data_IF_099935956832
#
_entry.id   IF_099935956832
#
_cell.length_a   1.000
_cell.length_b   1.000
_cell.length_c   1.000
_cell.angle_alpha   90.00
_cell.angle_beta   90.00
_cell.angle_gamma   90.00
#
_symmetry.space_group_name_H-M   'P 1'
#
loop_
_entity.id
_entity.type
_entity.pdbx_description
1 polymer ?
#
# COMPACT_ATOMS: atom_id res chain seq x y z
N UNK A 1 -5.30 32.60 4.27
CA UNK A 1 -5.27 31.36 4.06
C UNK A 1 -5.50 30.99 5.70
N UNK A 2 -7.15 30.43 5.77
CA UNK A 2 -7.31 29.84 6.89
C UNK A 2 -6.79 28.55 7.10
N UNK A 3 -6.23 28.12 8.41
CA UNK A 3 -5.71 26.96 8.93
C UNK A 3 -6.56 25.89 9.02
N UNK A 4 -6.97 24.59 7.92
CA UNK A 4 -7.94 23.76 8.17
C UNK A 4 -7.57 22.65 9.51
N UNK A 5 -8.30 22.57 10.05
CA UNK A 5 -7.74 21.71 11.57
C UNK A 5 -7.67 20.51 11.25
N UNK A 6 -6.66 20.04 11.65
CA UNK A 6 -6.79 18.41 11.14
C UNK A 6 -7.48 17.39 11.59
N UNK A 7 -7.82 16.61 10.30
CA UNK A 7 -8.80 15.02 10.68
C UNK A 7 -8.21 14.61 12.28
N UNK A 8 -9.20 14.18 13.02
CA UNK A 8 -9.04 13.75 14.21
C UNK A 8 -8.61 12.11 14.30
N UNK A 9 -8.53 11.46 13.04
CA UNK A 9 -7.69 10.45 12.97
C UNK A 9 -6.40 10.10 12.21
N UNK A 10 -6.12 11.72 12.07
CA UNK A 10 -4.77 11.91 11.75
C UNK A 10 -3.40 11.52 12.91
N UNK A 11 -2.63 10.84 12.27
CA UNK A 11 -1.54 10.87 13.11
C UNK A 11 -0.62 10.60 12.15
N UNK A 12 0.82 11.80 13.08
CA UNK A 12 2.03 11.96 12.85
C UNK A 12 2.68 11.56 13.66
N UNK A 13 3.54 10.85 14.17
CA UNK A 13 4.38 10.48 15.07
C UNK A 13 6.09 10.30 14.87
N UNK A 14 7.18 10.72 15.40
CA UNK A 14 8.32 10.25 14.95
C UNK A 14 8.68 9.75 16.06
N UNK A 15 9.67 8.62 16.17
CA UNK A 15 9.87 7.58 17.35
C UNK A 15 11.52 7.45 17.03
N UNK A 16 12.20 6.55 18.03
CA UNK A 16 13.55 5.90 17.07
C UNK A 16 12.98 4.51 17.51
N UNK A 17 14.01 3.93 16.69
CA UNK A 17 13.74 2.45 16.27
C UNK A 17 14.17 1.58 17.34
N UNK A 18 13.17 0.60 17.59
CA UNK A 18 13.46 0.29 18.21
C UNK A 18 14.17 -1.50 18.27
N UNK A 19 14.35 -2.56 19.56
CA UNK A 19 14.81 -3.81 18.98
C UNK A 19 13.97 -5.01 17.93
N UNK A 20 12.82 -4.47 17.68
CA UNK A 20 11.77 -5.43 16.95
C UNK A 20 11.69 -4.70 15.65
N UNK A 21 12.54 -3.88 15.38
CA UNK A 21 12.82 -3.00 13.72
C UNK A 21 13.04 -4.35 13.32
N UNK A 22 12.42 -4.76 11.94
CA UNK A 22 12.41 -5.23 11.21
C UNK A 22 13.45 -5.29 9.75
N UNK A 23 13.65 -4.00 9.75
CA UNK A 23 14.23 -3.29 8.90
C UNK A 23 15.73 -3.02 8.69
N UNK A 24 16.12 -2.23 10.08
CA UNK A 24 17.53 -2.10 10.37
C UNK A 24 17.62 -2.60 12.20
N UNK A 25 19.07 -3.00 12.28
CA UNK A 25 19.69 -2.92 13.66
C UNK A 25 20.42 -1.61 14.17
N UNK A 26 20.61 -0.72 13.30
CA UNK A 26 21.20 0.31 13.49
C UNK A 26 20.29 1.53 13.49
N UNK A 27 20.65 1.96 15.09
CA UNK A 27 19.41 3.16 15.76
C UNK A 27 19.66 4.19 14.18
N UNK A 28 17.98 4.28 14.54
CA UNK A 28 17.74 5.65 13.56
C UNK A 28 16.27 5.87 13.54
N UNK A 29 15.67 7.11 13.24
CA UNK A 29 14.39 7.67 13.02
C UNK A 29 13.44 7.27 12.67
N UNK A 30 12.46 7.01 13.68
CA UNK A 30 11.39 6.16 12.25
C UNK A 30 10.25 7.31 12.37
N UNK A 31 8.99 7.33 11.47
CA UNK A 31 7.90 8.53 11.14
C UNK A 31 6.93 8.02 10.56
N UNK A 32 6.04 7.21 11.78
CA UNK A 32 4.48 6.72 11.11
C UNK A 32 3.32 7.82 11.08
N UNK A 33 2.26 7.57 9.81
CA UNK A 33 1.69 8.56 9.46
C UNK A 33 0.33 7.69 9.39
N UNK A 34 -0.43 7.90 10.20
CA UNK A 34 -2.01 7.47 9.34
C UNK A 34 -2.63 9.00 8.12
N UNK A 35 -3.31 8.23 7.58
CA UNK A 35 -3.96 9.82 6.68
C UNK A 35 -5.42 9.33 6.66
N UNK A 36 -6.56 9.64 7.13
CA UNK A 36 -7.81 9.20 6.83
C UNK A 36 -8.04 8.99 5.30
N UNK A 37 -8.62 8.15 4.41
CA UNK A 37 -8.81 7.72 3.26
C UNK A 37 -9.89 9.22 2.82
N UNK A 38 -10.96 9.46 4.02
CA UNK A 38 -11.37 10.78 3.60
C UNK A 38 -11.37 11.70 3.32
N UNK A 39 -9.99 12.08 3.44
CA UNK A 39 -9.38 13.35 2.94
C UNK A 39 -8.94 12.95 1.74
N UNK A 40 -8.46 11.77 1.33
CA UNK A 40 -7.88 11.86 -0.20
C UNK A 40 -8.85 11.59 -1.02
N UNK A 41 -9.91 10.81 -0.60
CA UNK A 41 -11.18 10.22 -1.27
C UNK A 41 -10.61 8.43 -1.50
N UNK A 42 -11.49 7.40 -1.23
CA UNK A 42 -11.03 6.14 -1.55
C UNK A 42 -10.85 5.80 -3.34
N UNK A 43 -9.69 5.39 -3.79
CA UNK A 43 -8.99 4.91 -4.88
C UNK A 43 -8.46 3.84 -4.76
N UNK A 44 -8.26 3.01 -5.98
CA UNK A 44 -7.72 1.87 -5.95
C UNK A 44 -5.97 1.86 -6.34
N UNK A 45 -5.33 3.44 -6.66
CA UNK A 45 -4.36 3.80 -6.77
C UNK A 45 -4.07 5.09 -6.04
N UNK A 46 -2.97 5.15 -5.50
CA UNK A 46 -2.87 6.48 -5.18
C UNK A 46 -1.16 7.00 -5.66
N UNK A 47 -1.11 8.04 -5.95
CA UNK A 47 0.09 8.65 -6.03
C UNK A 47 0.75 8.80 -5.20
N UNK A 48 2.05 8.73 -4.48
CA UNK A 48 2.89 9.36 -3.46
C UNK A 48 3.96 9.39 -3.54
N UNK A 49 4.78 10.70 -3.18
CA UNK A 49 5.95 11.31 -3.31
C UNK A 49 6.13 11.70 -1.45
N UNK A 50 7.80 10.84 -1.53
CA UNK A 50 8.42 11.13 0.13
C UNK A 50 9.77 11.98 -0.08
N UNK A 51 10.08 12.96 0.56
CA UNK A 51 11.16 13.77 0.49
C UNK A 51 11.73 13.58 1.53
N UNK A 52 12.96 13.18 1.88
CA UNK A 52 13.39 13.62 3.60
C UNK A 52 14.99 14.73 3.15
N UNK A 53 14.78 15.35 3.90
CA UNK A 53 15.80 16.47 3.96
C UNK A 53 16.52 16.13 5.36
N UNK A 54 18.20 16.10 4.87
CA UNK A 54 19.36 16.22 5.89
C UNK A 54 19.75 17.21 5.97
N UNK A 55 19.59 17.49 7.26
CA UNK A 55 20.24 19.17 7.52
C UNK A 55 21.37 19.41 7.93
N UNK A 56 22.36 18.09 8.20
CA UNK A 56 23.63 18.04 8.52
C UNK A 56 24.38 18.02 6.68
N UNK A 57 24.29 17.27 6.00
CA UNK A 57 24.76 17.10 4.74
C UNK A 57 23.79 18.39 3.44
N UNK A 58 22.97 18.86 3.94
CA UNK A 58 22.03 19.72 3.03
C UNK A 58 21.47 19.29 2.20
N UNK A 59 21.78 17.92 2.10
CA UNK A 59 21.06 16.62 1.18
C UNK A 59 19.86 16.18 1.04
N UNK A 60 18.51 16.31 0.15
CA UNK A 60 17.29 15.46 -0.17
C UNK A 60 17.57 14.16 -0.76
N UNK A 61 16.76 13.09 0.03
CA UNK A 61 16.69 12.08 -0.54
C UNK A 61 15.28 11.80 -1.04
N UNK A 62 14.84 11.36 -2.07
CA UNK A 62 13.40 11.34 -2.43
C UNK A 62 13.08 9.78 -3.34
N UNK A 63 11.82 9.65 -2.72
CA UNK A 63 10.72 8.23 -3.81
C UNK A 63 9.73 8.43 -4.47
N UNK A 64 9.65 8.14 -5.69
CA UNK A 64 10.09 7.59 -6.32
C UNK A 64 11.67 8.06 -6.92
N UNK A 65 12.84 7.40 -7.10
CA UNK A 65 14.01 8.13 -7.63
C UNK A 65 14.04 8.89 -9.05
N UNK A 66 13.26 10.14 -8.97
CA UNK A 66 13.82 10.46 -10.10
C UNK A 66 14.91 10.73 -10.67
N UNK A 67 15.39 10.54 -12.00
CA UNK A 67 16.50 11.31 -12.61
C UNK A 67 16.24 12.71 -12.98
N UNK A 68 15.28 12.91 -12.97
CA UNK A 68 15.00 14.35 -13.71
C UNK A 68 15.13 15.93 -12.96
N UNK A 69 14.86 16.02 -11.50
CA UNK A 69 14.86 16.75 -10.58
C UNK A 69 15.91 17.71 -10.59
N UNK A 70 16.11 18.35 -11.83
CA UNK A 70 17.39 19.19 -11.79
C UNK A 70 16.85 20.39 -10.96
N UNK A 71 15.72 21.23 -10.29
CA UNK A 71 15.14 21.68 -9.02
C UNK A 71 15.38 20.87 -7.75
N UNK A 72 15.66 20.82 -6.84
CA UNK A 72 16.04 20.15 -5.84
C UNK A 72 14.77 21.07 -4.72
N UNK A 73 14.41 22.10 -4.96
CA UNK A 73 13.49 22.82 -4.18
C UNK A 73 12.08 22.59 -4.07
N UNK A 74 11.78 22.12 -5.72
CA UNK A 74 10.23 22.18 -5.82
C UNK A 74 9.83 20.76 -5.59
N UNK A 75 8.25 20.23 -5.37
CA UNK A 75 7.58 19.22 -5.12
C UNK A 75 7.21 18.50 -6.53
N UNK A 76 7.46 17.45 -6.75
CA UNK A 76 7.52 17.13 -8.42
C UNK A 76 6.07 17.35 -8.73
N UNK A 77 5.64 17.63 -10.00
CA UNK A 77 3.76 17.36 -10.59
C UNK A 77 3.46 16.05 -10.00
N UNK A 78 2.23 15.46 -9.67
CA UNK A 78 2.01 14.50 -9.37
C UNK A 78 1.89 13.63 -10.56
N UNK A 79 2.27 13.55 -11.80
CA UNK A 79 2.68 12.66 -13.07
C UNK A 79 3.35 11.85 -12.82
N UNK A 80 4.83 12.78 -12.21
CA UNK A 80 6.19 11.96 -11.55
C UNK A 80 5.82 11.45 -10.62
N UNK A 81 4.71 10.85 -9.50
CA UNK A 81 4.99 10.63 -8.32
C UNK A 81 4.96 8.88 -8.39
N UNK A 82 5.49 8.20 -7.51
CA UNK A 82 5.31 6.55 -7.42
C UNK A 82 3.61 6.35 -7.01
N UNK A 83 3.31 5.51 -8.03
CA UNK A 83 1.99 4.49 -7.34
C UNK A 83 2.36 3.59 -6.34
N UNK A 84 0.96 3.97 -5.46
CA UNK A 84 0.66 2.88 -4.49
C UNK A 84 -0.52 2.21 -4.76
N UNK A 85 -0.54 1.03 -4.76
CA UNK A 85 -1.57 0.33 -5.34
C UNK A 85 -2.24 0.21 -3.68
N UNK A 86 -3.64 -0.29 -3.65
CA UNK A 86 -4.33 0.20 -2.18
C UNK A 86 -4.21 -1.56 -1.83
N UNK A 87 -4.28 -1.63 -0.23
CA UNK A 87 -4.37 -3.35 0.38
C UNK A 87 -5.91 -3.99 0.02
N UNK A 88 -6.75 -3.34 -0.01
CA UNK A 88 -7.93 -4.09 -0.32
C UNK A 88 -7.77 -4.64 -2.38
N UNK A 89 -6.82 -4.00 -2.95
CA UNK A 89 -7.27 -4.80 -4.26
C UNK A 89 -5.37 -5.61 -4.43
N UNK A 90 -4.84 -5.75 -3.36
CA UNK A 90 -3.29 -6.70 -3.25
C UNK A 90 -3.92 -8.04 -3.17
N UNK A 91 -5.21 -8.46 -3.11
CA UNK A 91 -5.15 -9.73 -2.87
C UNK A 91 -6.44 -9.88 -4.35
N UNK A 92 -5.58 -10.85 -5.33
CA UNK A 92 -6.79 -11.08 -6.22
C UNK A 92 -8.39 -12.02 -5.21
N UNK A 93 -9.18 -10.82 -5.35
CA UNK A 93 -10.67 -11.59 -4.99
C UNK A 93 -10.77 -12.82 -6.34
N UNK A 94 -11.51 -13.78 -5.75
CA UNK A 94 -12.12 -14.80 -6.92
C UNK A 94 -12.79 -14.43 -7.19
N UNK A 95 -13.25 -14.00 -8.49
CA UNK A 95 -14.05 -13.87 -8.91
C UNK A 95 -15.52 -14.50 -8.40
N UNK A 96 -16.54 -14.04 -8.21
CA UNK A 96 -17.69 -15.20 -8.16
C UNK A 96 -18.18 -16.08 -8.82
N UNK A 97 -17.87 -15.46 -10.42
CA UNK A 97 -17.64 -17.23 -11.43
C UNK A 97 -17.15 -18.30 -10.95
N UNK A 98 -15.49 -17.55 -10.86
CA UNK A 98 -14.89 -18.74 -10.39
C UNK A 98 -14.83 -19.68 -9.33
N UNK A 99 -15.77 -18.88 -8.28
CA UNK A 99 -15.62 -19.67 -6.89
C UNK A 99 -17.07 -20.52 -7.27
N UNK A 100 -18.30 -20.34 -8.11
CA UNK A 100 -19.24 -21.38 -8.96
C UNK A 100 -18.63 -22.13 -9.62
N UNK A 101 -17.56 -21.83 -10.54
CA UNK A 101 -17.30 -23.05 -11.42
C UNK A 101 -16.31 -24.15 -10.46
N UNK A 102 -15.55 -23.57 -9.96
CA UNK A 102 -14.77 -24.69 -8.89
C UNK A 102 -16.16 -25.55 -8.26
N UNK A 103 -16.89 -25.03 -7.04
CA UNK A 103 -17.69 -26.32 -6.68
C UNK A 103 -18.68 -26.55 -7.73
N UNK A 104 -18.68 -26.47 -8.62
CA UNK A 104 -19.83 -26.91 -9.75
C UNK A 104 -18.64 -28.23 -10.13
N UNK A 105 -17.58 -28.06 -10.00
CA UNK A 105 -16.70 -29.29 -10.71
C UNK A 105 -16.21 -30.33 -9.59
N UNK A 106 -16.34 -29.50 -7.86
CA UNK A 106 -16.44 -30.29 -7.17
C UNK A 106 -17.47 -31.04 -7.02
N UNK A 107 -18.59 -30.71 -7.59
CA UNK A 107 -19.87 -31.69 -7.00
C UNK A 107 -20.27 -32.87 -8.38
N UNK A 108 -19.44 -32.36 -9.49
CA UNK A 108 -19.77 -33.80 -10.56
C UNK A 108 -18.65 -34.24 -10.10
N UNK A 109 -17.36 -34.04 -9.86
CA UNK A 109 -16.21 -35.09 -9.38
C UNK A 109 -17.03 -35.94 -8.18
N UNK A 110 -17.59 -35.50 -6.87
CA UNK A 110 -18.04 -36.16 -5.92
C UNK A 110 -19.31 -37.12 -6.27
N UNK A 111 -20.04 -36.38 -6.76
CA UNK A 111 -21.09 -37.82 -8.36
C UNK A 111 -20.32 -38.51 -9.03
N UNK A 112 -20.05 -38.52 -9.68
CA UNK A 112 -19.01 -39.16 -10.56
C UNK A 112 -18.03 -40.45 -9.76
N UNK A 113 -17.92 -39.82 -8.58
CA UNK A 113 -17.09 -41.51 -7.63
C UNK A 113 -18.20 -41.91 -6.87
N UNK A 114 -19.04 -41.28 -6.56
CA UNK A 114 -20.43 -41.85 -5.87
C UNK A 114 -21.39 -43.19 -7.18
N UNK A 115 -21.59 -42.51 -8.69
CA UNK A 115 -21.84 -43.95 -9.47
C UNK A 115 -21.36 -44.90 -9.56
N UNK A 116 -19.96 -44.45 -9.45
CA UNK A 116 -18.49 -45.56 -9.76
C UNK A 116 -19.00 -46.85 -8.24
N UNK A 117 -19.33 -46.30 -7.41
CA UNK A 117 -19.01 -47.48 -6.54
C UNK A 117 -20.38 -48.11 -5.97
N UNK A 118 -21.46 -47.36 -6.84
CA UNK A 118 -22.93 -47.97 -6.38
C UNK A 118 -23.40 -49.00 -7.62
N UNK A 119 -22.36 -49.28 -8.50
CA UNK A 119 -22.46 -49.87 -10.15
C UNK A 119 -21.33 -50.81 -9.75
N UNK A 120 -21.11 -51.43 -8.52
CA UNK A 120 -20.41 -52.78 -8.14
C UNK A 120 -20.63 -53.81 -7.00
#
# INVERSE_FOLDING_TARGET
MEKISNHKDYVAVGNFSDENDRYSKVPHTTYEFRIPTEIITRSNEYGIYIEVFDSNTGKKTFWPPSTQLENINNIPSPQNWGKLISIDNSLPEFPLPMLAFTLMMATIIVLGVKTKLINI
#
